data_IF_221238077923
#
_entry.id   IF_221238077923
#
_cell.length_a   1.000
_cell.length_b   1.000
_cell.length_c   1.000
_cell.angle_alpha   90.00
_cell.angle_beta   90.00
_cell.angle_gamma   90.00
#
_symmetry.space_group_name_H-M   'P 1'
#
loop_
_entity.id
_entity.type
_entity.pdbx_description
1 polymer ?
#
# COMPACT_ATOMS: atom_id res chain seq x y z
N UNK A 1 -19.94 -9.04 -18.44
CA UNK A 1 -19.99 -9.38 -17.30
C UNK A 1 -19.60 -8.12 -16.21
N UNK A 2 -19.26 -7.89 -15.17
CA UNK A 2 -18.56 -6.95 -14.62
C UNK A 2 -17.31 -7.77 -13.80
N UNK A 3 -16.16 -7.37 -13.92
CA UNK A 3 -15.08 -7.90 -13.20
C UNK A 3 -14.81 -6.72 -12.12
N UNK A 4 -14.77 -7.41 -10.52
CA UNK A 4 -14.82 -6.45 -9.24
C UNK A 4 -13.23 -7.06 -9.09
N UNK A 5 -12.31 -6.47 -9.19
CA UNK A 5 -10.55 -6.52 -8.24
C UNK A 5 -10.78 -6.09 -7.12
N UNK A 6 -10.79 -7.10 -6.26
CA UNK A 6 -11.19 -7.24 -4.69
C UNK A 6 -10.64 -7.93 -3.58
N UNK A 7 -10.85 -8.28 -2.84
CA UNK A 7 -10.56 -8.86 -1.30
C UNK A 7 -9.99 -7.59 -0.25
N UNK A 8 -10.78 -6.80 -0.06
CA UNK A 8 -11.00 -5.93 1.25
C UNK A 8 -11.97 -5.39 1.43
N UNK A 9 -12.05 -5.06 2.51
CA UNK A 9 -13.32 -4.47 2.90
C UNK A 9 -14.10 -3.95 2.46
N UNK A 10 -13.68 -2.66 1.42
CA UNK A 10 -14.39 -2.07 0.82
C UNK A 10 -15.21 -2.76 -0.49
N UNK A 11 -14.42 -3.85 -1.46
CA UNK A 11 -14.47 -4.38 -1.66
C UNK A 11 -15.78 -5.42 -1.61
N UNK A 12 -16.50 -5.29 -0.22
CA UNK A 12 -17.02 -6.36 0.50
C UNK A 12 -18.48 -5.42 0.42
N UNK A 13 -18.11 -4.14 1.06
CA UNK A 13 -19.35 -3.32 1.27
C UNK A 13 -19.35 -2.60 -0.15
N UNK A 14 -19.11 -2.40 -1.56
CA UNK A 14 -19.24 -2.38 -2.63
C UNK A 14 -20.48 -2.97 -3.09
N UNK A 15 -19.59 -4.52 -2.81
CA UNK A 15 -20.65 -5.78 -3.56
C UNK A 15 -21.54 -6.27 -2.58
N UNK A 16 -21.87 -5.61 -1.23
CA UNK A 16 -23.37 -5.94 -0.73
C UNK A 16 -24.14 -4.63 -1.26
N UNK A 17 -24.13 -3.67 -1.70
CA UNK A 17 -24.97 -2.64 -2.10
C UNK A 17 -25.16 -2.87 -3.65
N UNK A 18 -24.20 -3.36 -4.80
CA UNK A 18 -24.21 -3.80 -5.84
C UNK A 18 -24.96 -4.59 -6.63
N UNK A 19 -25.42 -5.87 -5.71
CA UNK A 19 -25.33 -7.27 -6.34
C UNK A 19 -27.06 -7.24 -6.49
N UNK A 20 -27.70 -5.92 -5.92
CA UNK A 20 -28.79 -5.60 -5.97
C UNK A 20 -29.03 -4.98 -7.47
N UNK A 21 -28.82 -4.19 -8.06
CA UNK A 21 -28.72 -3.90 -9.33
C UNK A 21 -28.03 -5.18 -10.44
N UNK A 22 -27.17 -5.56 -10.54
CA UNK A 22 -26.61 -6.00 -11.61
C UNK A 22 -25.96 -6.95 -10.38
N UNK A 23 -26.14 -8.59 -10.97
CA UNK A 23 -25.52 -9.76 -10.01
C UNK A 23 -24.93 -10.98 -11.36
N UNK A 24 -24.26 -10.57 -12.88
CA UNK A 24 -23.36 -11.10 -13.50
C UNK A 24 -22.02 -10.41 -13.11
N UNK A 25 -21.73 -10.72 -11.97
CA UNK A 25 -20.19 -10.37 -11.34
C UNK A 25 -19.46 -11.46 -11.40
N UNK A 26 -18.17 -11.28 -11.64
CA UNK A 26 -17.08 -11.85 -11.01
C UNK A 26 -15.45 -11.11 -9.95
N UNK A 27 -15.32 -11.37 -8.85
CA UNK A 27 -14.67 -11.01 -8.11
C UNK A 27 -12.96 -11.75 -8.36
N UNK A 28 -11.90 -10.95 -8.35
CA UNK A 28 -10.29 -11.93 -8.38
C UNK A 28 -10.06 -10.94 -7.10
N UNK A 29 -9.19 -12.00 -6.34
CA UNK A 29 -8.87 -11.70 -5.15
C UNK A 29 -7.06 -12.10 -5.42
N UNK A 30 -6.45 -11.54 -4.49
CA UNK A 30 -5.08 -12.04 -4.61
C UNK A 30 -4.55 -12.51 -3.72
N UNK A 31 -5.59 -12.96 -2.51
CA UNK A 31 -5.08 -13.86 -1.66
C UNK A 31 -6.19 -14.75 -1.20
N UNK A 32 -6.18 -16.12 -0.49
CA UNK A 32 -7.73 -16.63 0.09
C UNK A 32 -8.18 -16.30 1.03
N UNK A 33 -7.65 -14.88 2.00
CA UNK A 33 -8.14 -14.16 2.94
C UNK A 33 -8.59 -13.66 2.43
N UNK A 34 -8.46 -12.54 1.32
CA UNK A 34 -9.69 -12.35 0.23
C UNK A 34 -10.52 -12.73 -0.25
N UNK A 35 -10.71 -13.92 -0.72
CA UNK A 35 -11.70 -14.74 -1.16
C UNK A 35 -12.86 -14.69 0.38
N UNK A 36 -12.34 -15.13 1.47
CA UNK A 36 -13.15 -15.33 2.84
C UNK A 36 -14.09 -13.93 2.78
N UNK A 37 -13.91 -12.91 2.50
CA UNK A 37 -14.04 -11.62 2.98
C UNK A 37 -15.15 -11.61 1.95
N UNK A 38 -15.40 -12.34 0.82
CA UNK A 38 -16.73 -12.53 0.02
C UNK A 38 -17.55 -13.87 -0.35
N UNK A 39 -16.84 -14.45 0.63
CA UNK A 39 -17.51 -15.88 0.32
C UNK A 39 -18.89 -15.82 0.49
N UNK A 40 -19.45 -15.06 1.34
CA UNK A 40 -21.08 -14.87 1.73
C UNK A 40 -21.89 -14.40 0.89
N UNK A 41 -21.24 -14.02 0.11
CA UNK A 41 -21.80 -13.48 -1.51
C UNK A 41 -22.35 -14.08 -2.39
N UNK A 42 -23.36 -14.11 -3.31
CA UNK A 42 -23.43 -15.23 -4.44
C UNK A 42 -23.14 -14.89 -4.95
N UNK A 43 -21.74 -14.45 -5.19
CA UNK A 43 -20.80 -13.61 -6.45
C UNK A 43 -19.48 -15.35 -6.89
N UNK A 44 -19.58 -15.11 -8.57
CA UNK A 44 -18.28 -16.11 -8.89
C UNK A 44 -16.93 -15.73 -8.27
N UNK A 45 -16.07 -16.01 -7.45
CA UNK A 45 -14.58 -15.70 -7.29
C UNK A 45 -13.73 -16.19 -7.75
N UNK A 46 -12.78 -15.83 -7.87
CA UNK A 46 -11.12 -16.25 -8.76
C UNK A 46 -10.22 -15.86 -7.63
N UNK A 47 -9.44 -16.96 -7.46
CA UNK A 47 -8.70 -16.74 -6.24
C UNK A 47 -6.49 -16.78 -7.06
N UNK A 48 -6.69 -16.15 -7.94
CA UNK A 48 -5.20 -16.17 -8.44
C UNK A 48 -4.69 -15.21 -8.82
N UNK A 49 -3.25 -14.37 -8.32
CA UNK A 49 -2.59 -13.50 -8.77
C UNK A 49 -2.15 -13.14 -10.07
N UNK A 50 -3.11 -12.37 -10.92
CA UNK A 50 -2.61 -12.16 -12.48
C UNK A 50 -1.56 -11.03 -12.64
N UNK A 51 -0.83 -11.44 -13.51
CA UNK A 51 -0.54 -10.15 -14.08
C UNK A 51 -0.71 -10.23 -15.25
N UNK A 52 -0.70 -8.64 -16.25
CA UNK A 52 -1.65 -8.21 -16.99
C UNK A 52 -1.63 -9.47 -18.09
N UNK A 53 -0.83 -10.43 -18.52
CA UNK A 53 -1.24 -11.22 -19.74
C UNK A 53 -2.18 -12.34 -19.15
N UNK A 54 -2.29 -12.57 -17.97
CA UNK A 54 -3.38 -13.38 -17.42
C UNK A 54 -4.34 -12.57 -16.80
N UNK A 55 -4.61 -11.11 -16.71
CA UNK A 55 -5.72 -10.01 -16.91
C UNK A 55 -6.40 -10.18 -18.00
N UNK A 56 -5.59 -10.04 -19.60
CA UNK A 56 -5.98 -10.01 -20.78
C UNK A 56 -6.88 -11.04 -20.98
N UNK A 57 -6.46 -12.52 -20.55
CA UNK A 57 -7.13 -13.60 -20.62
C UNK A 57 -8.23 -13.87 -20.22
N UNK A 58 -7.95 -13.45 -18.88
CA UNK A 58 -9.39 -13.26 -17.56
C UNK A 58 -10.26 -12.52 -18.36
N UNK A 59 -10.22 -11.35 -19.28
CA UNK A 59 -11.38 -10.38 -19.69
C UNK A 59 -11.80 -11.00 -20.66
N UNK A 60 -11.06 -11.81 -21.66
CA UNK A 60 -11.79 -12.30 -22.96
C UNK A 60 -12.75 -13.81 -22.39
N UNK A 61 -11.79 -14.52 -21.79
CA UNK A 61 -12.23 -15.62 -21.06
C UNK A 61 -14.03 -15.48 -20.09
N UNK A 62 -13.97 -14.66 -19.76
CA UNK A 62 -15.08 -13.86 -19.03
C UNK A 62 -16.03 -13.33 -19.72
N UNK A 63 -15.61 -12.47 -21.10
CA UNK A 63 -16.43 -11.32 -21.14
C UNK A 63 -16.69 -10.33 -20.56
N UNK A 64 -15.43 -10.11 -19.66
CA UNK A 64 -15.45 -8.88 -19.22
C UNK A 64 -15.90 -7.39 -20.23
N UNK A 65 -17.02 -6.54 -19.51
CA UNK A 65 -17.56 -5.48 -20.22
C UNK A 65 -17.61 -3.95 -19.37
N UNK A 66 -16.78 -4.77 -18.36
CA UNK A 66 -16.37 -3.36 -17.19
C UNK A 66 -15.82 -3.72 -16.14
N UNK A 67 -14.85 -2.74 -15.16
CA UNK A 67 -13.83 -3.06 -14.87
C UNK A 67 -13.79 -2.32 -13.56
N UNK A 68 -14.08 -2.86 -12.12
CA UNK A 68 -14.32 -1.92 -10.75
C UNK A 68 -13.44 -2.68 -10.02
N UNK A 69 -11.94 -1.54 -9.99
CA UNK A 69 -11.91 -2.03 -9.31
C UNK A 69 -11.33 -1.44 -7.50
N UNK A 70 -11.78 -2.39 -6.63
CA UNK A 70 -11.62 -2.06 -5.75
C UNK A 70 -10.33 -2.47 -4.28
N UNK A 71 -9.46 -2.46 -5.36
CA UNK A 71 -7.82 -2.98 -4.74
C UNK A 71 -7.23 -1.77 -3.82
N UNK A 72 -6.47 -2.26 -2.83
CA UNK A 72 -6.05 -1.33 -1.73
C UNK A 72 -5.16 -0.30 -2.54
N UNK A 73 -5.59 0.74 -2.06
CA UNK A 73 -4.63 1.99 -2.37
C UNK A 73 -3.37 1.43 -2.61
N UNK A 74 -2.39 0.51 -1.95
CA UNK A 74 -1.15 0.25 -2.50
C UNK A 74 -0.86 -0.76 -3.18
N UNK A 75 -2.04 -1.22 -4.31
CA UNK A 75 -2.01 -2.08 -5.17
C UNK A 75 -1.42 -1.38 -6.51
N UNK A 76 -0.58 -0.53 -6.41
CA UNK A 76 -0.56 0.32 -7.54
C UNK A 76 0.08 -0.89 -9.04
N UNK A 77 0.48 -1.73 -8.85
CA UNK A 77 0.90 -2.55 -9.71
C UNK A 77 -0.69 -3.36 -10.47
N UNK A 78 -1.27 -3.86 -9.92
CA UNK A 78 -2.74 -4.48 -10.05
C UNK A 78 -3.61 -2.88 -10.53
N UNK A 79 -3.58 -2.00 -10.36
CA UNK A 79 -4.74 -0.86 -10.61
C UNK A 79 -3.84 -0.29 -12.42
N UNK A 80 -2.79 -0.44 -12.20
CA UNK A 80 -1.84 0.00 -13.71
C UNK A 80 -2.26 -0.77 -14.47
N UNK A 81 -2.11 -2.26 -14.35
CA UNK A 81 -2.49 -3.21 -15.37
C UNK A 81 -3.65 -3.29 -15.50
N UNK A 82 -4.86 -3.32 -14.62
CA UNK A 82 -6.09 -3.38 -14.77
C UNK A 82 -6.35 -2.53 -16.03
N UNK A 83 -5.97 -0.69 -15.83
CA UNK A 83 -6.11 0.31 -16.58
C UNK A 83 -5.64 -0.02 -18.04
N UNK A 84 -4.51 -0.88 -18.26
CA UNK A 84 -3.72 -0.78 -19.40
C UNK A 84 -5.09 -1.26 -20.10
N UNK A 85 -5.23 -2.79 -19.58
CA UNK A 85 -5.76 -3.91 -19.74
C UNK A 85 -7.15 -2.97 -20.54
N UNK A 86 -8.07 -2.40 -19.83
CA UNK A 86 -9.33 -1.71 -19.74
C UNK A 86 -9.02 -0.73 -21.04
N UNK A 87 -8.12 -0.38 -21.80
CA UNK A 87 -7.55 0.44 -22.49
C UNK A 87 -7.71 -0.45 -23.81
N UNK A 88 -6.81 -1.22 -23.83
CA UNK A 88 -6.63 -2.33 -25.01
C UNK A 88 -7.72 -3.20 -25.12
N UNK A 89 -8.71 -3.24 -24.44
CA UNK A 89 -10.08 -4.10 -24.60
C UNK A 89 -10.99 -3.27 -25.08
N UNK A 90 -10.60 -1.58 -24.58
CA UNK A 90 -11.85 -0.51 -25.16
C UNK A 90 -12.92 -1.07 -24.00
N UNK A 91 -12.48 -1.32 -22.99
CA UNK A 91 -13.73 -1.73 -21.57
C UNK A 91 -13.32 -0.20 -20.92
N UNK A 92 -14.64 -0.20 -20.07
CA UNK A 92 -14.86 1.12 -18.88
C UNK A 92 -14.10 0.56 -17.58
N UNK A 93 -13.52 1.38 -17.17
CA UNK A 93 -13.10 0.83 -15.97
C UNK A 93 -12.99 2.39 -14.79
N UNK A 94 -13.56 1.83 -14.00
CA UNK A 94 -14.02 2.68 -12.42
C UNK A 94 -12.96 1.89 -11.71
N UNK A 95 -12.64 2.88 -10.66
CA UNK A 95 -11.77 3.08 -9.28
C UNK A 95 -12.95 3.32 -8.13
N UNK A 96 -12.71 2.76 -7.36
CA UNK A 96 -13.13 3.00 -5.77
C UNK A 96 -11.78 3.86 -4.85
N UNK A 97 -11.38 4.85 -4.05
CA UNK A 97 -10.56 4.95 -3.77
C UNK A 97 -10.84 6.00 -2.27
N UNK A 98 -11.54 4.92 -1.17
CA UNK A 98 -11.63 6.10 -0.70
C UNK A 98 -10.30 7.47 0.29
N UNK A 99 -11.22 8.58 0.55
CA UNK A 99 -10.35 9.47 0.81
C UNK A 99 -9.49 9.47 1.93
N UNK A 100 -8.47 9.54 1.68
CA UNK A 100 -7.58 9.59 3.33
C UNK A 100 -7.53 10.79 3.77
N UNK A 101 -7.88 10.71 5.57
CA UNK A 101 -7.56 11.36 6.50
C UNK A 101 -6.06 11.32 6.25
N UNK A 102 -5.49 12.77 5.81
CA UNK A 102 -4.20 13.63 6.78
C UNK A 102 -3.96 13.21 8.02
N UNK A 103 -2.86 12.93 8.93
CA UNK A 103 -2.59 12.95 9.95
C UNK A 103 -1.67 13.85 9.73
N UNK A 104 -1.47 15.02 9.73
CA UNK A 104 -0.10 15.48 9.41
C UNK A 104 0.32 15.75 10.93
N UNK A 105 1.73 15.17 11.12
CA UNK A 105 2.64 15.70 12.39
C UNK A 105 3.22 16.77 12.30
N UNK A 106 3.70 17.20 13.30
CA UNK A 106 3.85 18.64 13.71
C UNK A 106 5.40 18.76 12.99
N UNK A 107 6.43 17.87 12.94
CA UNK A 107 7.53 17.91 12.27
C UNK A 107 7.48 16.63 11.10
N UNK A 108 7.89 17.26 9.70
CA UNK A 108 7.63 16.27 8.31
C UNK A 108 8.28 17.11 6.82
N UNK A 109 8.49 16.29 6.28
CA UNK A 109 8.96 16.41 5.04
C UNK A 109 8.90 15.55 4.36
N UNK A 110 7.97 16.02 2.51
CA UNK A 110 7.65 14.81 2.10
C UNK A 110 8.42 14.89 0.59
N UNK A 111 8.79 13.70 -0.29
CA UNK A 111 9.76 13.35 -0.80
C UNK A 111 8.78 12.31 -2.13
N UNK A 112 8.44 12.89 -3.62
CA UNK A 112 7.85 11.84 -4.57
C UNK A 112 8.88 11.01 -4.73
N UNK A 113 10.00 10.78 -4.71
CA UNK A 113 10.81 9.88 -5.14
C UNK A 113 11.81 9.90 -4.31
N UNK A 114 12.15 8.30 -4.82
CA UNK A 114 13.21 7.70 -3.31
C UNK A 114 14.73 8.23 -3.26
N UNK A 115 14.97 8.56 -4.83
CA UNK A 115 16.27 8.57 -4.61
C UNK A 115 16.41 10.52 -4.46
N UNK A 116 15.39 11.12 -4.38
CA UNK A 116 15.76 12.66 -3.90
C UNK A 116 15.65 12.20 -2.44
N UNK A 117 14.89 11.82 -1.76
CA UNK A 117 15.09 11.63 -0.18
C UNK A 117 16.24 10.64 0.04
N UNK A 118 17.01 9.47 -0.64
CA UNK A 118 18.11 9.46 -0.32
C UNK A 118 19.55 10.32 -0.09
N UNK A 119 19.54 11.00 -1.54
CA UNK A 119 20.31 12.14 -1.03
C UNK A 119 19.79 13.38 -0.12
N UNK A 120 18.82 13.65 -0.05
CA UNK A 120 18.38 14.32 1.51
C UNK A 120 19.04 13.28 2.88
N UNK A 121 18.47 12.39 2.97
CA UNK A 121 19.12 11.35 4.40
C UNK A 121 20.72 11.21 4.35
N UNK A 122 21.36 11.03 3.11
CA UNK A 122 22.77 11.05 3.50
C UNK A 122 23.43 12.78 4.43
N UNK A 123 22.33 13.25 4.13
CA UNK A 123 23.44 14.68 5.18
C UNK A 123 22.31 14.71 6.60
N UNK A 124 21.81 14.28 6.85
CA UNK A 124 21.04 14.12 7.72
C UNK A 124 21.80 13.62 9.52
N UNK A 125 22.28 14.38 10.22
CA UNK A 125 22.43 14.06 11.60
C UNK A 125 21.97 13.06 12.55
N UNK A 126 21.97 12.35 13.17
CA UNK A 126 21.54 11.63 14.18
C UNK A 126 20.42 9.79 13.40
N UNK A 127 19.90 9.73 14.69
CA UNK A 127 19.72 8.22 13.88
C UNK A 127 18.43 7.99 13.54
N UNK A 128 18.53 7.32 12.58
CA UNK A 128 16.73 7.20 11.36
C UNK A 128 16.53 5.49 11.56
N UNK A 129 15.19 6.01 11.66
CA UNK A 129 14.44 4.65 11.60
C UNK A 129 13.69 4.53 10.73
N UNK A 130 14.12 3.24 9.35
CA UNK A 130 13.30 3.22 7.93
C UNK A 130 12.26 2.01 8.46
N UNK A 131 11.17 2.38 7.62
CA UNK A 131 9.97 1.56 7.90
C UNK A 131 9.65 1.17 6.27
N UNK A 132 10.03 1.46 5.16
CA UNK A 132 9.86 1.45 4.01
C UNK A 132 9.91 -0.35 3.39
N UNK A 133 10.21 -1.39 3.96
CA UNK A 133 10.68 -2.54 3.99
C UNK A 133 11.49 -2.89 3.04
N UNK A 134 12.26 -4.14 3.25
CA UNK A 134 13.22 -4.89 2.80
C UNK A 134 13.88 -4.64 1.25
N UNK A 135 12.82 -4.34 0.23
CA UNK A 135 13.08 -4.22 -1.26
C UNK A 135 13.34 -2.85 -1.37
N UNK A 136 13.77 -1.76 -0.34
CA UNK A 136 14.89 -0.39 -0.57
C UNK A 136 15.92 -0.22 -0.29
N UNK A 137 16.06 -1.92 0.66
CA UNK A 137 17.11 -1.37 1.18
C UNK A 137 18.51 -1.15 0.81
N UNK A 138 18.66 -1.95 -0.72
CA UNK A 138 19.83 -1.33 -1.78
C UNK A 138 19.93 0.03 -1.66
N UNK A 139 18.93 0.61 -1.61
CA UNK A 139 18.99 2.31 -2.31
C UNK A 139 20.09 2.93 -1.29
N UNK A 140 19.97 2.32 -0.27
CA UNK A 140 20.40 2.95 1.10
C UNK A 140 22.22 2.49 1.35
N UNK A 141 22.71 1.52 0.22
CA UNK A 141 23.89 1.08 0.29
C UNK A 141 25.06 2.45 -0.03
N UNK A 142 26.22 2.13 0.51
CA UNK A 142 27.00 2.95 0.68
C UNK A 142 26.90 4.89 1.29
N UNK A 143 25.52 4.82 1.89
CA UNK A 143 25.31 6.32 2.07
C UNK A 143 26.82 6.55 3.53
N UNK A 144 27.22 7.41 3.18
CA UNK A 144 28.14 7.99 4.46
C UNK A 144 27.87 7.83 5.78
N UNK A 145 26.47 8.09 5.84
CA UNK A 145 25.98 8.04 7.64
C UNK A 145 25.07 6.47 7.71
N UNK A 146 25.64 5.35 6.92
CA UNK A 146 24.40 3.98 7.01
C UNK A 146 24.41 3.35 8.60
N UNK A 147 25.66 3.61 9.14
CA UNK A 147 25.65 3.27 10.58
C UNK A 147 24.66 3.99 11.32
N UNK A 148 23.91 5.08 11.03
CA UNK A 148 23.10 5.76 11.75
C UNK A 148 21.87 5.09 11.58
N UNK A 149 21.70 4.34 10.39
CA UNK A 149 20.39 4.24 9.76
C UNK A 149 20.16 2.95 10.41
N UNK A 150 18.99 2.89 10.99
CA UNK A 150 18.07 1.53 11.58
C UNK A 150 16.39 1.06 10.58
N UNK A 151 16.85 -0.25 10.15
CA UNK A 151 15.83 -1.20 9.38
C UNK A 151 14.62 -1.73 9.75
N UNK A 152 13.44 -1.56 10.00
CA UNK A 152 12.39 -2.39 10.67
C UNK A 152 11.71 -3.33 9.40
N UNK A 153 11.77 -4.48 9.64
CA UNK A 153 11.90 -5.13 7.77
C UNK A 153 10.94 -6.36 8.90
N UNK A 154 9.85 -7.19 8.21
CA UNK A 154 9.84 -8.39 8.77
C UNK A 154 10.97 -9.25 9.18
N UNK A 155 10.36 -10.16 10.14
CA UNK A 155 11.25 -11.51 10.81
C UNK A 155 11.48 -12.08 9.75
N UNK A 156 11.99 -12.22 8.60
CA UNK A 156 12.15 -13.53 7.75
C UNK A 156 13.38 -13.27 7.57
N UNK A 157 13.84 -14.88 7.31
CA UNK A 157 15.37 -14.61 6.87
C UNK A 157 15.68 -14.38 5.28
N UNK A 158 14.87 -14.24 4.52
CA UNK A 158 15.41 -13.76 3.30
C UNK A 158 15.40 -11.79 3.15
N UNK A 159 14.91 -11.45 4.21
CA UNK A 159 15.09 -9.94 4.25
C UNK A 159 16.06 -9.78 5.48
N UNK A 160 16.42 -10.22 6.26
CA UNK A 160 17.70 -9.89 7.03
C UNK A 160 18.84 -10.49 6.27
N UNK A 161 18.83 -11.49 5.28
CA UNK A 161 19.92 -11.66 4.58
C UNK A 161 19.97 -10.69 3.63
N UNK A 162 18.69 -9.81 3.00
CA UNK A 162 19.26 -9.11 1.74
C UNK A 162 19.66 -7.63 2.96
N UNK A 163 19.22 -7.39 3.92
CA UNK A 163 20.04 -6.27 4.76
C UNK A 163 21.65 -6.45 4.72
N UNK A 164 21.51 -8.30 5.69
CA UNK A 164 23.24 -7.92 5.47
C UNK A 164 24.14 -7.85 4.31
N UNK A 165 23.74 -8.24 3.19
CA UNK A 165 24.27 -8.83 1.79
C UNK A 165 24.29 -6.72 1.04
N UNK A 166 23.73 -6.24 1.81
CA UNK A 166 23.78 -4.45 1.82
C UNK A 166 25.06 -3.81 2.28
N UNK A 167 25.37 -4.37 3.64
CA UNK A 167 26.33 -4.26 4.49
C UNK A 167 25.46 -3.78 5.67
N UNK A 168 24.15 -3.98 5.98
CA UNK A 168 23.71 -3.46 7.00
C UNK A 168 24.11 -4.03 8.20
N UNK A 169 24.94 -3.26 9.33
CA UNK A 169 25.05 -4.39 10.60
C UNK A 169 23.91 -4.98 10.97
N UNK A 170 24.05 -6.34 11.41
CA UNK A 170 22.99 -6.67 12.79
C UNK A 170 22.26 -5.84 13.38
N UNK A 171 22.89 -4.66 14.92
CA UNK A 171 22.40 -3.95 15.36
C UNK A 171 21.65 -2.73 14.69
N UNK A 172 21.82 -2.84 13.46
CA UNK A 172 20.98 -2.04 12.62
C UNK A 172 19.22 -2.75 11.83
N UNK A 173 19.30 -3.90 12.34
CA UNK A 173 18.44 -4.79 11.35
C UNK A 173 17.38 -4.73 12.92
N UNK A 174 15.90 -3.87 12.59
CA UNK A 174 15.11 -4.46 13.87
C UNK A 174 14.13 -5.31 13.53
N UNK A 175 13.78 -6.49 13.32
CA UNK A 175 13.35 -7.83 12.47
C UNK A 175 12.13 -7.95 12.73
N UNK A 176 10.78 -7.55 12.72
CA UNK A 176 9.33 -7.66 14.05
C UNK A 176 8.29 -7.74 12.78
N UNK A 177 7.49 -8.27 13.39
CA UNK A 177 5.89 -7.98 12.49
C UNK A 177 4.77 -7.13 13.43
N UNK A 178 4.63 -6.24 12.04
CA UNK A 178 3.60 -5.33 12.98
C UNK A 178 1.83 -5.94 13.12
N UNK A 179 0.70 -4.90 12.97
CA UNK A 179 0.45 -3.61 13.58
C UNK A 179 1.60 -3.19 14.74
N UNK A 180 2.20 -1.98 15.08
CA UNK A 180 2.97 -1.18 16.12
C UNK A 180 1.92 -0.61 16.63
N UNK A 181 1.87 -0.71 17.55
CA UNK A 181 1.11 0.34 18.97
C UNK A 181 1.97 1.95 18.98
N UNK A 182 1.59 2.79 19.54
CA UNK A 182 2.40 3.66 19.99
C UNK A 182 3.05 3.79 20.68
N UNK A 183 3.04 3.45 21.77
CA UNK A 183 3.91 3.01 22.84
C UNK A 183 5.06 1.73 22.35
N UNK A 184 4.90 1.07 21.81
CA UNK A 184 5.88 0.27 20.89
C UNK A 184 6.82 1.07 19.77
N UNK A 185 6.09 2.03 19.11
CA UNK A 185 6.91 2.73 18.52
C UNK A 185 8.01 3.72 19.14
N UNK A 186 7.34 4.23 20.35
CA UNK A 186 7.84 5.18 21.48
C UNK A 186 9.35 4.35 22.05
N UNK A 187 9.02 2.89 22.68
CA UNK A 187 10.00 2.66 22.73
C UNK A 187 11.31 2.03 21.74
N UNK A 188 10.79 1.71 20.94
CA UNK A 188 12.04 1.89 19.68
C UNK A 188 12.57 3.00 19.54
N UNK A 189 11.79 3.98 19.22
CA UNK A 189 12.42 5.50 19.34
C UNK A 189 13.64 6.01 20.43
N UNK A 190 12.95 5.66 21.36
CA UNK A 190 13.62 5.96 22.43
C UNK A 190 15.21 5.01 22.66
N UNK A 191 15.30 3.99 22.37
CA UNK A 191 16.04 2.50 22.50
C UNK A 191 17.07 3.42 21.38
N UNK A 192 16.86 3.53 20.37
CA UNK A 192 17.69 3.97 19.40
C UNK A 192 17.97 5.13 18.86
N UNK A 193 17.58 5.99 19.70
CA UNK A 193 17.94 7.53 19.92
C UNK A 193 17.06 7.83 18.65
N UNK A 194 16.28 7.66 18.17
CA UNK A 194 15.58 7.77 16.33
C UNK A 194 15.21 9.46 17.04
N UNK A 195 15.95 10.16 15.53
CA UNK A 195 15.57 11.63 15.24
C UNK A 195 14.94 11.82 14.19
N UNK A 196 14.17 10.60 13.21
CA UNK A 196 14.45 10.82 11.66
C UNK A 196 13.26 9.33 11.97
N UNK A 197 11.87 9.23 11.12
CA UNK A 197 11.63 8.18 10.80
C UNK A 197 11.13 8.56 9.65
N UNK A 198 11.14 7.66 8.87
CA UNK A 198 11.40 7.16 7.16
C UNK A 198 10.30 6.08 7.09
N UNK A 199 9.04 6.73 6.11
CA UNK A 199 8.03 5.85 6.31
C UNK A 199 6.87 6.45 4.99
N UNK A 200 6.25 5.38 4.46
CA UNK A 200 5.39 5.86 3.24
C UNK A 200 3.96 6.51 4.15
N UNK A 201 3.49 7.37 3.55
CA UNK A 201 2.50 7.88 3.89
C UNK A 201 1.18 6.98 4.01
N UNK A 202 0.41 6.58 4.74
CA UNK A 202 -0.21 5.83 4.60
C UNK A 202 -1.47 5.93 4.99
N UNK A 203 -1.96 6.80 5.20
CA UNK A 203 -3.19 7.01 5.18
C UNK A 203 -4.31 6.85 6.40
N UNK A 204 -5.63 6.91 7.14
CA UNK A 204 -5.58 6.99 7.78
C UNK A 204 -6.00 5.15 8.36
N UNK A 205 -5.10 4.44 8.08
CA UNK A 205 -4.79 3.30 8.57
C UNK A 205 -4.00 3.01 10.45
N UNK A 206 -4.48 2.08 11.02
CA UNK A 206 -4.31 2.12 12.53
C UNK A 206 -2.76 1.99 12.81
N UNK A 207 -1.78 1.76 11.72
CA UNK A 207 -0.20 1.85 11.94
C UNK A 207 0.33 3.50 11.59
N UNK A 208 -0.52 4.30 11.11
CA UNK A 208 0.14 5.54 10.65
C UNK A 208 -0.24 6.75 11.74
N UNK A 209 -1.57 6.38 12.78
CA UNK A 209 -1.47 7.08 13.23
C UNK A 209 -1.01 6.82 14.87
N UNK A 210 -0.25 5.59 14.87
CA UNK A 210 0.43 5.56 16.00
C UNK A 210 1.81 5.79 16.10
N UNK A 211 2.81 5.91 14.83
CA UNK A 211 3.48 6.45 14.34
C UNK A 211 3.38 7.90 14.54
N UNK A 212 2.76 8.49 13.86
CA UNK A 212 2.42 10.03 14.16
C UNK A 212 2.40 10.71 15.35
N UNK A 213 1.83 9.70 16.23
CA UNK A 213 1.68 10.28 18.04
C UNK A 213 2.95 9.69 18.38
N UNK A 214 3.18 8.99 18.39
CA UNK A 214 4.92 8.53 18.68
C UNK A 214 6.00 9.57 18.22
N UNK A 215 5.93 9.63 17.07
CA UNK A 215 6.78 10.91 16.68
C UNK A 215 6.77 12.31 17.24
N UNK A 216 5.54 12.83 17.25
CA UNK A 216 4.83 13.73 18.07
C UNK A 216 5.30 14.18 19.42
N UNK A 217 5.32 13.07 20.62
CA UNK A 217 5.30 12.91 21.66
C UNK A 217 7.26 13.07 21.67
N UNK A 218 8.08 12.35 20.81
CA UNK A 218 9.48 12.46 20.99
C UNK A 218 10.09 13.91 20.14
N UNK A 219 8.99 14.46 19.55
CA UNK A 219 10.05 15.14 18.79
C UNK A 219 10.57 14.88 17.64
N UNK A 220 10.41 13.46 16.83
CA UNK A 220 10.91 13.18 15.38
C UNK A 220 10.22 13.42 14.64
N UNK A 221 11.25 13.82 13.53
CA UNK A 221 10.80 14.24 12.09
C UNK A 221 10.22 13.39 11.59
N UNK A 222 9.25 13.01 11.00
CA UNK A 222 8.54 12.05 9.76
C UNK A 222 9.15 12.78 8.31
N UNK A 223 9.76 11.65 7.82
CA UNK A 223 10.27 11.76 6.39
C UNK A 223 9.99 11.06 5.57
N UNK A 224 8.13 11.26 4.51
CA UNK A 224 7.21 10.96 4.16
C UNK A 224 8.17 10.68 2.45
N UNK A 225 7.77 9.24 2.08
CA UNK A 225 7.63 8.85 0.63
C UNK A 225 6.28 8.79 0.23
N UNK A 226 5.93 9.86 -0.64
CA UNK A 226 4.57 9.89 -0.69
C UNK A 226 4.24 8.52 -1.53
N UNK A 227 3.15 8.34 -2.01
CA UNK A 227 2.43 7.40 -2.88
C UNK A 227 2.92 7.84 -4.33
N UNK A 228 3.04 6.93 -5.50
CA UNK A 228 2.90 7.19 -6.92
C UNK A 228 1.54 7.56 -6.91
N UNK A 229 1.21 8.72 -7.66
CA UNK A 229 -0.31 9.36 -7.83
C UNK A 229 -0.44 8.15 -9.06
N UNK A 230 -1.81 7.65 -9.69
CA UNK A 230 -2.40 7.80 -10.36
C UNK A 230 -3.45 7.95 -10.80
N UNK A 231 -2.76 8.54 -12.24
CA UNK A 231 -4.45 9.47 -12.57
C UNK A 231 -5.23 8.52 -13.44
N UNK A 232 -6.63 7.93 -12.53
CA UNK A 232 -7.68 7.34 -12.65
C UNK A 232 -8.76 7.65 -13.46
N UNK A 233 -9.20 7.86 -14.75
CA UNK A 233 -10.29 8.21 -15.58
C UNK A 233 -11.24 8.26 -14.68
N UNK A 234 -11.98 7.37 -14.41
CA UNK A 234 -13.05 7.47 -13.41
C UNK A 234 -13.04 7.34 -11.57
N UNK A 235 -12.61 8.18 -10.78
CA UNK A 235 -12.06 7.42 -9.40
C UNK A 235 -13.25 7.96 -8.47
N UNK A 236 -13.96 7.36 -7.75
CA UNK A 236 -15.03 7.62 -6.99
C UNK A 236 -14.09 7.40 -5.32
N UNK A 237 -14.48 8.65 -4.42
CA UNK A 237 -14.11 8.51 -3.00
C UNK A 237 -15.45 7.92 -2.12
N UNK A 238 -16.38 7.80 -2.90
CA UNK A 238 -18.04 6.91 -2.22
C UNK A 238 -18.81 6.17 -3.10
N UNK A 239 -19.05 4.98 -2.26
CA UNK A 239 -19.65 3.73 -2.97
C UNK A 239 -20.95 4.01 -3.50
N UNK A 240 -21.46 4.75 -2.76
CA UNK A 240 -22.72 5.49 -3.20
C UNK A 240 -22.85 6.15 -4.77
N UNK A 241 -21.90 6.92 -4.57
CA UNK A 241 -21.28 7.63 -5.81
C UNK A 241 -21.31 7.16 -6.90
N UNK A 242 -19.88 5.99 -6.41
CA UNK A 242 -19.37 4.94 -7.99
C UNK A 242 -20.95 4.11 -8.23
N UNK A 243 -21.58 3.52 -7.41
CA UNK A 243 -22.72 2.88 -7.89
C UNK A 243 -23.73 3.74 -8.77
N UNK A 244 -24.15 4.91 -8.67
CA UNK A 244 -24.66 5.44 -9.81
C UNK A 244 -24.17 6.27 -10.29
N UNK A 245 -22.91 6.28 -10.79
CA UNK A 245 -22.31 6.16 -12.35
C UNK A 245 -22.15 4.71 -12.99
N UNK A 246 -22.48 3.91 -12.20
CA UNK A 246 -22.40 2.29 -12.55
C UNK A 246 -23.78 1.85 -13.42
N UNK A 247 -24.52 2.39 -12.64
CA UNK A 247 -26.05 1.90 -12.96
C UNK A 247 -27.04 2.96 -14.89
N UNK A 248 -26.05 4.14 -14.46
CA UNK A 248 -26.58 5.35 -15.93
C UNK A 248 -26.48 4.14 -17.13
#
# INVERSE_FOLDING_TARGET
>A
MIWVIGGTKDSRDFLEKFIKYDNNIIVSTATEYGAKLIENLPIKTSSEKMDKGAMLKFVDDNKITKIIDTSHPYAFEVSKNAMEVAEEKNIEYFRFEREEIDILPKKYKNFKDIESLIKYVENLKGNILVTLGSNNVPLFRGLKNLSDIYFRILPRWDMVKKCEDNNILPKNIIAMQGPFTENMNIAMMEQFNIKYLITKKTGDTGGEREKVSACDKLDVEIIYLEKKEIIYKNCYKDIDILIKNLIQ
#
